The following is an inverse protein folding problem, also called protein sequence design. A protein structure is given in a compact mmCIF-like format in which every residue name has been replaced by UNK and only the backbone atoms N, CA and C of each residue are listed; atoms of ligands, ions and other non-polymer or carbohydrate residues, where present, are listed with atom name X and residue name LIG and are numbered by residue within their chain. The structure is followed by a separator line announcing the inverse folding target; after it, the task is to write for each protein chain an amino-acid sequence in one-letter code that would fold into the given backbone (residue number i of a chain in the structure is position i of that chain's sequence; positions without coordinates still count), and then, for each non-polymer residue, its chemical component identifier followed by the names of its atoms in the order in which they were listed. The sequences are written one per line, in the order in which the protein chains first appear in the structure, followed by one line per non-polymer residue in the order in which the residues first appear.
data_IF_791732132163
#
_entry.id   IF_791732132163
#
_cell.length_a   1.000
_cell.length_b   1.000
_cell.length_c   1.000
_cell.angle_alpha   90.00
_cell.angle_beta   90.00
_cell.angle_gamma   90.00
#
_symmetry.space_group_name_H-M   'P 1'
#
loop_
_entity.id
_entity.type
_entity.pdbx_description
1 polymer ?
#
# COMPACT_ATOMS: atom_id res chain seq x y z
N UNK A 1 3.51 -7.35 -15.08
CA UNK A 1 4.02 -8.47 -14.50
C UNK A 1 3.89 -7.89 -13.11
N UNK A 2 3.43 -8.75 -11.99
CA UNK A 2 3.44 -7.95 -10.45
C UNK A 2 4.97 -8.84 -9.52
N UNK A 3 5.56 -7.75 -8.86
CA UNK A 3 6.53 -8.51 -8.30
C UNK A 3 6.46 -7.86 -6.41
N UNK A 4 6.73 -8.71 -5.71
CA UNK A 4 7.26 -8.51 -4.22
C UNK A 4 8.34 -7.84 -4.33
N UNK A 5 8.64 -7.21 -3.10
CA UNK A 5 10.11 -6.32 -2.73
C UNK A 5 10.06 -6.27 -1.50
N UNK A 6 10.77 -7.01 -0.26
CA UNK A 6 10.97 -7.24 1.03
C UNK A 6 11.29 -5.24 1.39
N UNK A 7 10.45 -4.60 1.67
CA UNK A 7 11.16 -3.51 1.72
C UNK A 7 11.30 -3.07 3.14
N UNK A 8 10.25 -3.67 4.40
CA UNK A 8 10.90 -3.57 5.92
C UNK A 8 10.49 -4.79 6.27
N UNK A 9 11.31 -5.16 7.23
CA UNK A 9 10.50 -5.76 8.89
C UNK A 9 9.61 -5.48 9.78
N UNK A 10 8.89 -5.68 10.80
CA UNK A 10 8.03 -4.25 11.65
C UNK A 10 7.75 -5.58 12.72
N UNK A 11 8.27 -5.63 13.63
CA UNK A 11 8.09 -6.79 14.90
C UNK A 11 8.55 -8.06 14.38
N UNK A 12 9.63 -8.20 13.34
CA UNK A 12 9.57 -9.27 12.37
C UNK A 12 9.17 -9.65 11.65
N UNK A 13 7.92 -8.99 11.50
CA UNK A 13 7.26 -9.34 10.24
C UNK A 13 7.17 -8.70 8.70
N UNK A 14 7.39 -9.13 7.75
CA UNK A 14 7.85 -8.96 6.95
C UNK A 14 6.82 -7.96 5.83
N UNK A 15 7.32 -6.44 5.59
CA UNK A 15 6.66 -5.50 4.97
C UNK A 15 7.05 -5.63 3.65
N UNK A 16 5.99 -5.95 2.33
CA UNK A 16 5.96 -6.06 0.67
C UNK A 16 5.21 -5.10 0.36
N UNK A 17 6.49 -4.47 -0.61
CA UNK A 17 5.68 -3.56 -1.52
C UNK A 17 5.37 -4.14 -2.88
N UNK A 18 5.04 -3.55 -4.28
CA UNK A 18 4.73 -4.25 -5.04
C UNK A 18 4.73 -3.53 -6.07
N UNK A 19 5.81 -4.24 -7.44
CA UNK A 19 5.98 -3.28 -8.30
C UNK A 19 5.04 -3.97 -9.04
N UNK A 20 4.15 -3.37 -10.79
CA UNK A 20 3.66 -3.45 -11.50
C UNK A 20 4.32 -3.08 -12.59
N UNK A 21 5.03 -3.81 -13.94
CA UNK A 21 4.99 -3.98 -15.05
C UNK A 21 3.89 -3.76 -16.16
N UNK A 22 4.08 -2.15 -16.11
CA UNK A 22 2.91 -1.21 -17.35
C UNK A 22 3.33 -0.96 -18.45
N UNK A 23 2.67 -1.05 -19.54
CA UNK A 23 3.17 -0.95 -20.65
C UNK A 23 4.14 0.82 -20.77
N UNK A 24 3.30 1.41 -20.09
CA UNK A 24 3.69 3.27 -19.83
C UNK A 24 5.11 3.57 -19.06
N UNK A 25 5.36 1.97 -18.33
CA UNK A 25 6.74 2.25 -17.30
C UNK A 25 6.01 1.29 -16.06
N UNK A 26 7.08 1.37 -14.97
CA UNK A 26 6.91 0.72 -13.71
C UNK A 26 5.92 1.24 -12.66
N UNK A 27 5.13 0.62 -12.52
CA UNK A 27 3.97 1.36 -11.26
C UNK A 27 4.84 0.91 -9.97
N UNK A 28 5.19 1.61 -8.69
CA UNK A 28 4.90 1.04 -7.36
C UNK A 28 3.62 1.21 -6.62
N UNK A 29 3.60 -0.26 -5.58
CA UNK A 29 2.42 0.08 -4.74
C UNK A 29 3.33 -0.03 -3.84
N UNK A 30 2.69 0.89 -2.66
CA UNK A 30 3.57 1.60 -1.38
C UNK A 30 5.03 1.37 -1.27
N UNK A 31 5.82 1.79 -0.32
CA UNK A 31 7.12 2.25 -0.63
C UNK A 31 8.54 1.89 0.40
N UNK A 32 7.52 1.22 1.24
CA UNK A 32 8.14 1.16 2.47
C UNK A 32 8.89 2.01 3.17
N UNK A 33 9.59 1.64 4.15
CA UNK A 33 10.31 2.93 4.67
C UNK A 33 12.38 3.16 4.34
N UNK A 34 12.65 4.56 4.78
CA UNK A 34 13.90 4.54 4.26
C UNK A 34 15.01 4.85 5.75
N UNK A 35 14.39 5.14 6.70
CA UNK A 35 14.80 5.32 8.04
C UNK A 35 13.37 5.12 8.92
N UNK A 36 13.90 4.95 10.37
CA UNK A 36 13.05 5.14 11.24
C UNK A 36 13.33 6.62 12.30
N UNK A 37 12.45 6.53 13.49
CA UNK A 37 12.51 7.39 14.59
C UNK A 37 12.66 6.81 15.90
N UNK A 38 13.29 7.14 17.20
CA UNK A 38 13.33 7.08 18.15
C UNK A 38 11.74 5.99 18.78
N UNK A 39 11.12 6.25 18.84
CA UNK A 39 9.66 6.23 18.91
C UNK A 39 8.74 4.86 18.23
N UNK A 40 9.49 5.14 17.19
CA UNK A 40 8.82 3.56 16.32
C UNK A 40 10.08 2.64 16.74
N UNK A 41 11.38 2.84 16.67
CA UNK A 41 12.07 1.91 17.52
C UNK A 41 11.61 1.54 18.49
N UNK A 42 11.53 2.51 19.70
CA UNK A 42 10.82 1.68 20.76
C UNK A 42 9.31 1.11 20.94
N UNK A 43 8.29 1.15 19.85
CA UNK A 43 6.99 0.75 19.37
C UNK A 43 6.87 -0.67 18.60
N UNK A 44 8.11 -0.64 17.20
CA UNK A 44 7.86 -1.06 16.64
C UNK A 44 8.86 -2.04 16.16
N UNK A 45 9.73 -1.62 16.02
CA UNK A 45 11.04 -2.43 15.88
C UNK A 45 11.38 -2.39 14.56
N UNK A 46 11.03 -1.50 13.74
CA UNK A 46 10.94 -1.30 12.25
C UNK A 46 12.66 -1.73 11.24
N UNK A 47 13.14 -2.49 10.79
CA UNK A 47 14.21 -2.81 9.92
C UNK A 47 14.37 -2.68 8.73
N UNK A 48 14.64 -1.13 8.03
CA UNK A 48 14.16 -0.34 6.57
C UNK A 48 14.71 -1.19 5.70
N UNK A 49 14.45 -1.65 4.63
CA UNK A 49 15.32 -2.19 3.48
C UNK A 49 15.50 -1.75 1.86
N UNK A 50 15.63 -0.18 1.94
CA UNK A 50 15.20 1.18 1.02
C UNK A 50 15.86 0.80 -0.70
N UNK A 51 16.91 -0.28 -0.31
CA UNK A 51 17.59 -0.68 -1.15
C UNK A 51 17.41 -1.84 -2.06
N UNK A 52 15.88 -2.18 -1.69
CA UNK A 52 14.92 -3.47 -2.21
C UNK A 52 13.89 -2.73 -3.10
N UNK A 53 13.71 -1.45 -2.57
CA UNK A 53 12.82 -0.75 -3.47
C UNK A 53 12.94 0.13 -4.73
N UNK A 54 12.64 -0.20 -6.04
CA UNK A 54 12.70 0.21 -7.42
C UNK A 54 12.73 1.72 -7.05
N UNK A 55 13.43 2.69 -8.05
CA UNK A 55 13.78 3.50 -7.90
C UNK A 55 12.90 4.67 -9.20
N UNK A 56 13.10 3.74 -10.42
CA UNK A 56 12.81 4.45 -11.43
C UNK A 56 11.05 4.13 -11.70
N UNK A 57 10.43 4.93 -11.05
CA UNK A 57 9.16 4.20 -11.72
C UNK A 57 8.09 5.67 -11.84
N UNK A 58 7.29 5.18 -12.74
CA UNK A 58 6.28 6.30 -13.56
C UNK A 58 5.59 7.44 -12.31
N UNK A 59 4.53 6.12 -11.65
CA UNK A 59 3.79 6.82 -10.44
C UNK A 59 4.35 5.90 -9.20
N UNK A 60 3.60 6.41 -8.15
CA UNK A 60 3.46 5.55 -6.52
C UNK A 60 1.70 5.64 -6.27
N UNK A 61 1.29 3.97 -5.93
CA UNK A 61 0.45 4.32 -5.51
C UNK A 61 0.54 3.95 -4.17
N UNK A 62 -0.24 4.17 -2.80
CA UNK A 62 -0.13 4.44 -1.72
C UNK A 62 -1.56 3.76 -1.53
N UNK A 63 -1.42 2.32 -0.47
CA UNK A 63 -2.69 1.68 0.04
C UNK A 63 -3.19 2.70 1.29
N UNK A 64 -2.18 3.08 1.85
CA UNK A 64 -2.48 3.92 2.91
C UNK A 64 -1.26 4.34 3.38
N UNK A 65 -1.14 5.58 4.99
CA UNK A 65 -0.24 6.92 5.44
C UNK A 65 0.37 6.06 6.03
N UNK A 66 0.39 5.10 6.53
CA UNK A 66 1.24 4.34 7.70
C UNK A 66 3.09 4.38 7.27
N UNK A 67 3.76 4.73 8.74
CA UNK A 67 5.32 4.86 8.31
C UNK A 67 6.07 3.34 7.52
N UNK A 68 5.33 2.61 7.59
CA UNK A 68 5.96 1.05 6.60
C UNK A 68 5.28 1.36 5.23
N UNK A 69 4.44 1.78 5.00
CA UNK A 69 3.58 1.62 3.75
C UNK A 69 4.31 3.28 2.40
N UNK A 70 4.23 4.17 3.51
CA UNK A 70 4.26 5.43 2.91
C UNK A 70 5.71 6.09 2.90
N UNK A 71 6.83 5.32 4.33
CA UNK A 71 7.66 6.06 4.82
C UNK A 71 8.93 6.56 3.51
N UNK A 72 8.79 5.47 2.54
CA UNK A 72 9.51 5.69 1.55
C UNK A 72 9.33 6.45 0.67
N UNK A 73 8.28 7.13 0.21
CA UNK A 73 7.71 8.62 -0.56
C UNK A 73 9.02 9.83 -0.72
N UNK A 74 9.20 9.78 0.14
CA UNK A 74 10.09 10.83 0.21
C UNK A 74 11.60 10.86 -1.02
N UNK A 75 11.35 9.32 -1.22
CA UNK A 75 12.64 8.72 -2.24
C UNK A 75 11.95 9.28 -3.86
N UNK A 76 10.64 9.73 -3.91
CA UNK A 76 9.85 9.87 -5.14
C UNK A 76 10.14 11.62 -5.64
N UNK A 77 10.36 12.30 -4.73
CA UNK A 77 10.29 14.11 -5.21
C UNK A 77 9.92 13.93 -6.85
N UNK A 78 8.72 14.93 -6.75
CA UNK A 78 8.29 15.11 -8.33
C UNK A 78 7.11 13.81 -9.05
N UNK A 79 7.41 12.85 -7.97
CA UNK A 79 6.78 11.54 -9.18
C UNK A 79 5.17 11.51 -8.92
N UNK A 80 4.37 11.49 -9.11
CA UNK A 80 2.79 11.20 -8.94
C UNK A 80 2.34 9.89 -7.97
N UNK A 81 2.04 10.20 -6.88
CA UNK A 81 2.00 9.68 -5.93
C UNK A 81 0.24 9.21 -5.20
N UNK A 82 -0.52 8.53 -6.20
CA UNK A 82 -1.93 8.18 -5.95
C UNK A 82 -2.27 7.88 -5.06
N UNK A 83 -3.34 8.64 -3.87
CA UNK A 83 -3.78 8.54 -2.61
C UNK A 83 -5.25 8.46 -2.26
N UNK A 84 -6.39 7.87 -1.62
CA UNK A 84 -7.47 8.68 -1.14
C UNK A 84 -7.33 9.97 -0.68
N UNK A 85 -8.18 10.66 -0.70
CA UNK A 85 -7.97 12.22 -0.22
C UNK A 85 -8.44 12.25 0.90
N UNK A 86 -9.46 11.15 1.69
CA UNK A 86 -9.59 10.85 2.92
C UNK A 86 -8.41 10.68 3.59
N UNK A 87 -7.41 9.88 3.24
CA UNK A 87 -6.33 9.19 3.53
C UNK A 87 -5.42 10.16 4.04
N UNK A 88 -5.34 11.41 2.72
CA UNK A 88 -4.20 12.13 3.06
C UNK A 88 -4.89 13.42 4.20
N UNK A 89 -5.95 13.59 4.21
CA UNK A 89 -6.54 14.03 5.22
C UNK A 89 -6.34 13.60 6.48
N UNK A 90 -6.83 12.77 6.86
CA UNK A 90 -6.42 11.94 7.87
C UNK A 90 -5.31 12.24 8.77
N UNK A 91 -4.12 11.67 7.55
CA UNK A 91 -2.82 11.63 8.03
C UNK A 91 -2.51 12.95 8.75
N UNK A 92 -2.77 14.36 7.98
CA UNK A 92 -2.16 15.32 7.92
C UNK A 92 -3.29 16.06 9.24
N UNK A 93 -4.23 15.86 9.26
CA UNK A 93 -5.33 16.52 10.61
C UNK A 93 -5.39 15.74 11.90
N UNK A 94 -5.13 14.32 11.59
CA UNK A 94 -5.68 13.43 12.56
C UNK A 94 -4.67 12.47 12.84
N UNK A 95 -3.31 12.39 12.75
CA UNK A 95 -2.36 10.98 12.76
C UNK A 95 -2.64 10.22 13.61
N UNK A 96 -2.38 8.97 13.74
CA UNK A 96 -2.44 8.46 14.20
C UNK A 96 -1.10 7.77 15.27
N UNK A 97 -0.67 7.00 15.55
CA UNK A 97 0.44 6.09 15.90
C UNK A 97 1.47 5.48 15.20
N UNK A 98 1.02 5.23 13.73
CA UNK A 98 1.61 4.75 13.26
C UNK A 98 1.91 5.84 11.55
N UNK A 99 1.28 7.02 12.00
CA UNK A 99 1.40 8.11 10.91
C UNK A 99 2.75 8.94 11.71
N UNK A 100 3.87 9.16 10.49
CA UNK A 100 4.80 10.27 10.86
C UNK A 100 4.68 11.29 10.03
N UNK A 101 4.17 12.63 10.19
CA UNK A 101 3.25 13.26 9.40
C UNK A 101 4.75 14.27 8.68
N UNK A 102 6.39 14.20 9.20
CA UNK A 102 6.98 14.94 8.17
C UNK A 102 7.99 13.77 7.01
N UNK A 103 6.74 12.74 7.32
CA UNK A 103 7.16 11.38 5.66
C UNK A 103 5.86 11.48 5.07
N UNK A 104 4.79 12.56 5.26
CA UNK A 104 3.74 12.43 4.50
C UNK A 104 4.10 13.78 3.61
N UNK A 105 4.44 14.64 4.55
CA UNK A 105 4.43 16.05 3.91
C UNK A 105 5.82 16.55 3.67
N UNK A 106 6.65 16.00 2.80
CA UNK A 106 7.99 16.12 2.41
C UNK A 106 8.56 17.36 1.03
N UNK A 107 9.53 17.67 1.09
CA UNK A 107 9.90 18.29 -0.53
C UNK A 107 10.08 17.96 -1.00
N UNK A 108 8.55 18.24 -1.94
CA UNK A 108 8.75 17.71 -3.79
C UNK A 108 7.19 16.14 -3.28
N UNK A 109 6.64 16.49 -2.46
CA UNK A 109 5.78 15.44 -2.59
C UNK A 109 4.77 16.11 -3.78
N UNK A 110 4.11 15.46 -4.33
CA UNK A 110 3.09 15.10 -5.48
C UNK A 110 2.11 13.85 -5.16
N UNK A 111 1.66 14.28 -4.21
CA UNK A 111 0.12 13.81 -4.45
C UNK A 111 -1.09 14.16 -5.40
N UNK A 112 -1.86 12.70 -5.78
CA UNK A 112 -2.46 13.03 -6.83
C UNK A 112 -3.97 12.22 -5.75
N UNK A 113 -5.00 13.51 -5.29
CA UNK A 113 -6.00 12.55 -4.41
C UNK A 113 -6.88 11.82 -5.39
N UNK A 114 -7.76 10.78 -4.97
CA UNK A 114 -9.01 10.29 -5.71
C UNK A 114 -9.70 10.34 -4.28
N UNK A 115 -11.07 10.21 -4.77
CA UNK A 115 -12.79 10.47 -4.11
C UNK A 115 -13.53 9.01 -4.30
N UNK A 116 -12.93 7.59 -3.92
CA UNK A 116 -13.45 6.85 -4.68
C UNK A 116 -12.43 6.06 -5.67
N UNK A 117 -13.61 5.12 -6.56
CA UNK A 117 -12.88 4.18 -7.62
C UNK A 117 -12.22 5.02 -8.64
N UNK A 118 -10.73 4.92 -8.88
CA UNK A 118 -10.29 5.44 -10.47
C UNK A 118 -9.30 4.23 -10.77
N UNK A 119 -9.28 4.56 -12.31
CA UNK A 119 -8.21 4.20 -12.71
C UNK A 119 -7.21 4.70 -12.99
N UNK A 120 -6.33 4.70 -12.32
CA UNK A 120 -4.67 5.32 -12.55
C UNK A 120 -3.78 5.19 -14.29
N UNK A 121 -4.28 3.75 -14.43
CA UNK A 121 -3.83 3.66 -15.79
C UNK A 121 -4.67 2.71 -16.44
N UNK A 122 -4.21 1.64 -17.59
CA UNK A 122 -5.22 1.22 -18.05
C UNK A 122 -4.88 -0.16 -17.61
N UNK A 123 -5.83 -0.35 -17.10
CA UNK A 123 -6.17 -1.98 -16.49
C UNK A 123 -5.49 -1.96 -14.85
N UNK A 124 -5.04 -0.79 -14.41
CA UNK A 124 -4.73 -0.40 -12.87
C UNK A 124 -5.49 0.53 -12.47
N UNK A 125 -6.43 0.06 -11.17
CA UNK A 125 -7.37 0.66 -10.99
C UNK A 125 -7.32 1.13 -9.49
N UNK A 126 -8.19 1.75 -8.75
CA UNK A 126 -7.97 2.04 -7.23
C UNK A 126 -9.27 1.44 -6.79
N UNK A 127 -9.83 0.62 -5.89
CA UNK A 127 -10.66 0.26 -4.94
C UNK A 127 -10.56 0.89 -3.50
N UNK A 128 -11.25 1.71 -2.98
CA UNK A 128 -11.41 2.17 -1.71
C UNK A 128 -11.73 0.49 -0.77
N UNK A 129 -11.17 0.74 0.30
CA UNK A 129 -10.86 -0.51 1.12
C UNK A 129 -10.74 -0.47 2.78
N UNK A 130 -11.82 0.69 3.28
CA UNK A 130 -11.60 1.22 4.73
C UNK A 130 -11.82 0.23 5.54
N UNK A 131 -11.12 0.28 6.64
CA UNK A 131 -11.04 -0.58 7.45
C UNK A 131 -9.61 -0.74 8.63
N UNK A 132 -8.87 -0.80 7.65
CA UNK A 132 -7.36 -0.66 8.70
C UNK A 132 -7.17 0.50 8.90
N UNK A 133 -7.26 1.78 7.91
CA UNK A 133 -7.43 2.66 7.51
C UNK A 133 -8.92 3.65 7.17
N UNK A 134 -9.22 4.76 7.45
CA UNK A 134 -10.82 5.21 6.77
C UNK A 134 -10.74 5.37 5.22
N UNK A 135 -9.20 5.99 4.84
CA UNK A 135 -9.38 5.99 3.42
C UNK A 135 -8.19 4.99 2.79
N UNK A 136 -8.08 3.25 3.30
CA UNK A 136 -7.36 2.82 3.17
C UNK A 136 -7.84 2.08 1.54
N UNK A 137 -6.53 1.87 0.24
CA UNK A 137 -7.35 1.23 -1.09
C UNK A 137 -6.59 0.16 -1.32
N UNK A 138 -7.41 -0.50 -1.86
CA UNK A 138 -6.75 -1.86 -2.94
C UNK A 138 -6.53 -1.22 -4.11
N UNK A 139 -5.34 -1.86 -4.55
CA UNK A 139 -5.00 -1.86 -6.19
C UNK A 139 -5.67 -2.88 -7.05
N UNK A 140 -6.01 -2.99 -8.02
CA UNK A 140 -7.27 -4.03 -8.96
C UNK A 140 -6.25 -3.43 -10.23
N UNK A 141 -5.33 -4.81 -10.52
CA UNK A 141 -4.57 -5.12 -11.32
C UNK A 141 -4.94 -5.82 -12.24
N UNK A 142 -5.66 -5.57 -14.26
CA UNK A 142 -5.86 -6.86 -14.80
C UNK A 142 -4.59 -7.36 -15.57
N UNK A 143 -4.59 -8.69 -15.52
CA UNK A 143 -3.49 -9.10 -15.75
C UNK A 143 -3.85 -10.50 -17.33
N UNK A 144 -3.10 -11.13 -18.15
CA UNK A 144 -3.40 -11.84 -19.33
C UNK A 144 -3.59 -13.01 -17.78
N UNK A 145 -3.79 -13.10 -17.15
CA UNK A 145 -4.54 -14.80 -16.23
C UNK A 145 -5.93 -14.35 -15.35
N UNK A 146 -5.86 -12.72 -15.16
CA UNK A 146 -7.37 -12.69 -15.12
C UNK A 146 -6.96 -11.22 -13.60
N UNK A 147 -7.76 -10.56 -13.07
CA UNK A 147 -7.90 -9.83 -12.24
C UNK A 147 -7.09 -10.42 -11.04
N UNK A 148 -6.42 -9.67 -10.66
CA UNK A 148 -5.11 -9.38 -9.29
C UNK A 148 -5.24 -8.32 -8.24
N UNK A 149 -5.35 -8.63 -7.24
CA UNK A 149 -6.21 -7.57 -5.90
C UNK A 149 -4.35 -7.04 -5.04
N UNK A 150 -4.08 -6.14 -4.95
CA UNK A 150 -2.73 -5.39 -4.19
C UNK A 150 -3.47 -5.27 -3.33
N UNK A 151 -3.77 -5.46 -1.70
CA UNK A 151 -4.48 -5.52 -0.94
C UNK A 151 -4.00 -4.52 0.23
N UNK A 152 -2.23 -4.42 0.39
CA UNK A 152 -1.96 -3.92 1.25
C UNK A 152 -2.31 -4.41 3.01
N UNK A 153 -2.72 -3.58 4.03
CA UNK A 153 -3.33 -4.24 4.67
C UNK A 153 -4.57 -3.87 5.11
N UNK A 154 -5.37 -4.54 3.93
CA UNK A 154 -6.71 -4.37 4.18
C UNK A 154 -6.94 -5.78 5.21
N UNK A 155 -6.02 -6.37 5.50
CA UNK A 155 -5.88 -7.60 6.53
C UNK A 155 -4.28 -7.96 6.71
N UNK A 156 -3.94 -8.34 7.84
CA UNK A 156 -2.42 -8.51 7.93
C UNK A 156 -2.52 -10.03 8.09
N UNK A 157 -3.43 -10.87 7.83
CA UNK A 157 -3.46 -12.51 6.96
C UNK A 157 -4.55 -12.93 6.36
N UNK A 158 -4.51 -13.43 5.71
CA UNK A 158 -5.44 -14.35 4.89
C UNK A 158 -6.88 -15.08 5.33
N UNK A 159 -6.32 -15.36 7.08
CA UNK A 159 -7.09 -15.96 8.17
C UNK A 159 -8.10 -14.36 8.55
N UNK A 160 -7.46 -13.85 8.53
CA UNK A 160 -8.07 -12.82 9.30
C UNK A 160 -9.22 -11.76 8.08
N UNK A 161 -8.58 -11.47 6.69
CA UNK A 161 -9.44 -11.55 6.05
C UNK A 161 -10.40 -12.24 5.38
N UNK A 162 -10.26 -13.83 5.34
CA UNK A 162 -11.88 -14.58 5.36
C UNK A 162 -12.42 -14.15 6.18
N UNK A 163 -12.45 -13.27 7.41
CA UNK A 163 -13.53 -13.01 8.13
C UNK A 163 -14.54 -11.98 8.06
N UNK A 164 -14.31 -11.14 7.02
CA UNK A 164 -15.08 -10.21 6.60
C UNK A 164 -15.75 -9.22 7.24
N UNK A 165 -14.60 -8.76 8.34
CA UNK A 165 -15.40 -8.16 9.44
C UNK A 165 -14.91 -6.37 8.90
N UNK A 166 -14.65 -6.14 8.16
CA UNK A 166 -14.67 -4.52 7.41
C UNK A 166 -15.05 -4.60 6.67
N UNK A 167 -15.20 -3.16 6.02
CA UNK A 167 -16.09 -3.05 4.60
C UNK A 167 -15.00 -3.29 3.42
N UNK A 168 -13.83 -3.14 3.81
CA UNK A 168 -12.66 -3.28 2.98
C UNK A 168 -12.68 -5.05 2.54
N UNK A 169 -12.40 -5.65 3.59
CA UNK A 169 -12.19 -7.54 3.30
C UNK A 169 -13.45 -7.78 2.59
N UNK A 170 -14.95 -7.41 3.17
CA UNK A 170 -15.94 -7.66 2.35
C UNK A 170 -15.63 -7.52 0.65
N UNK A 171 -15.67 -6.27 0.57
CA UNK A 171 -15.30 -5.77 -0.79
C UNK A 171 -14.09 -6.70 -1.47
N UNK A 172 -12.53 -7.23 -1.08
CA UNK A 172 -11.96 -7.73 -1.33
C UNK A 172 -12.17 -9.35 -1.76
N UNK A 173 -13.19 -9.56 -0.74
CA UNK A 173 -13.38 -11.17 -0.76
C UNK A 173 -14.64 -11.02 -2.17
N UNK A 174 -15.44 -10.35 -2.09
CA UNK A 174 -16.56 -10.13 -3.50
C UNK A 174 -15.43 -10.29 -4.53
N UNK A 175 -14.49 -10.02 -4.63
CA UNK A 175 -13.82 -9.99 -5.88
C UNK A 175 -13.06 -11.56 -6.11
N UNK A 176 -13.51 -12.37 -5.36
CA UNK A 176 -12.90 -13.63 -5.57
C UNK A 176 -11.50 -14.03 -5.93
N UNK A 177 -10.51 -13.24 -6.42
CA UNK A 177 -9.66 -12.50 -7.37
C UNK A 177 -8.01 -13.00 -6.63
N UNK A 178 -6.88 -13.25 -6.91
CA UNK A 178 -5.34 -13.73 -6.09
C UNK A 178 -5.19 -12.53 -5.22
N UNK A 179 -4.97 -12.27 -4.53
CA UNK A 179 -4.75 -10.97 -3.38
C UNK A 179 -3.00 -11.07 -2.75
N UNK A 180 -2.33 -10.20 -3.00
CA UNK A 180 -1.51 -9.97 -2.25
C UNK A 180 -1.92 -9.13 -0.87
N UNK A 181 -1.19 -9.82 0.50
CA UNK A 181 -1.37 -8.59 1.56
C UNK A 181 0.15 -8.36 1.51
N UNK A 182 0.25 -7.18 2.46
CA UNK A 182 1.46 -6.69 2.52
C UNK A 182 2.68 -6.77 3.66
N UNK A 183 2.32 -8.69 4.36
CA UNK A 183 2.48 -9.35 5.16
C UNK A 183 2.71 -10.98 4.49
N UNK A 184 2.51 -10.87 3.50
CA UNK A 184 2.70 -12.23 2.75
C UNK A 184 3.79 -12.17 1.66
N UNK A 185 4.33 -13.16 1.59
CA UNK A 185 5.23 -12.90 0.42
C UNK A 185 4.71 -13.53 -0.91
N UNK A 186 3.89 -14.35 -0.76
CA UNK A 186 2.50 -15.11 -1.89
C UNK A 186 0.96 -14.68 -2.25
N UNK A 187 0.56 -14.44 -3.38
CA UNK A 187 -0.90 -14.09 -3.46
C UNK A 187 -1.43 -15.38 -3.27
N UNK A 188 -3.07 -15.24 -2.53
CA UNK A 188 -3.77 -15.91 -2.50
C UNK A 188 -5.03 -16.07 -2.79
N UNK A 189 -6.16 -16.96 -3.32
CA UNK A 189 -7.55 -16.46 -3.41
C UNK A 189 -8.11 -16.13 -2.06
N UNK A 190 -8.51 -15.47 -1.24
CA UNK A 190 -9.41 -15.49 -0.01
C UNK A 190 -10.35 -16.35 -0.06
N UNK A 191 -10.57 -17.10 0.67
CA UNK A 191 -11.90 -18.30 0.95
C UNK A 191 -12.55 -17.44 2.33
N UNK A 192 -14.03 -16.84 2.27
CA UNK A 192 -14.97 -16.60 3.34
C UNK A 192 -14.79 -17.32 4.72
N UNK A 193 -14.87 -17.24 5.66
CA UNK A 193 -15.56 -18.15 6.74
C UNK A 193 -17.20 -17.72 6.88
#
# INVERSE_FOLDING_TARGET
MIRPHLAATVKGFPVYVHTIEHADGLVLVDTGMIDSTPELDENWEPVPMPENVPRDVLCVINTHLHFDHCGGNRLFPGVPIHVQARELADARTEPDEHTVNSWVDFDGAAYVEHDGEAEVLPGVRLLPTPGHTRGHQAVLVDTPEGLVVLGGDVAYSFRELGTGATEGQRRVLALAAPTWLAHAERPKVPMPR
#
